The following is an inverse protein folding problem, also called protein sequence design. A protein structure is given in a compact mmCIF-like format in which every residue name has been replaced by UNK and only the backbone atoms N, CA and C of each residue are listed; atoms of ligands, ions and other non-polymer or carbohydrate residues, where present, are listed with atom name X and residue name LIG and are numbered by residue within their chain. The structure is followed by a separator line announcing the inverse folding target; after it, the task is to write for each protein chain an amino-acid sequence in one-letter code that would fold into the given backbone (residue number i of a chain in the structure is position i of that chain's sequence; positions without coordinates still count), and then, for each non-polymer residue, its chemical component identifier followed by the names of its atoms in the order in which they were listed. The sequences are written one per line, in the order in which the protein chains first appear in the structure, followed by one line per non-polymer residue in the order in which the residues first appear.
data_IF_153470774944
#
_entry.id   IF_153470774944
#
_cell.length_a   1.000
_cell.length_b   1.000
_cell.length_c   1.000
_cell.angle_alpha   90.00
_cell.angle_beta   90.00
_cell.angle_gamma   90.00
#
_symmetry.space_group_name_H-M   'P 1'
#
loop_
_entity.id
_entity.type
_entity.pdbx_description
1 polymer ?
#
# COMPACT_ATOMS: atom_id res chain seq x y z
N UNK A 1 -23.94 -28.57 -6.94
CA UNK A 1 -23.33 -28.38 -7.51
C UNK A 1 -23.88 -26.69 -7.72
N UNK A 2 -23.76 -25.52 -7.32
CA UNK A 2 -23.97 -24.40 -7.98
C UNK A 2 -23.00 -23.47 -8.61
N UNK A 3 -24.30 -24.51 -10.52
CA UNK A 3 -23.59 -23.58 -11.43
C UNK A 3 -23.89 -21.48 -10.96
N UNK A 4 -22.45 -21.60 -11.14
CA UNK A 4 -22.17 -19.55 -11.39
C UNK A 4 -22.94 -19.25 -12.85
N UNK A 5 -24.20 -18.19 -12.72
CA UNK A 5 -24.82 -17.90 -13.77
C UNK A 5 -23.33 -17.05 -14.30
N UNK A 6 -23.21 -17.10 -15.75
CA UNK A 6 -22.39 -16.53 -16.33
C UNK A 6 -23.01 -15.37 -16.90
N UNK A 7 -22.34 -13.83 -16.82
CA UNK A 7 -22.77 -12.88 -16.62
C UNK A 7 -22.25 -12.72 -18.65
N UNK A 8 -23.94 -12.11 -18.89
CA UNK A 8 -24.48 -12.09 -20.51
C UNK A 8 -23.38 -11.04 -20.83
N UNK A 9 -23.35 -9.79 -20.54
CA UNK A 9 -22.75 -8.82 -20.43
C UNK A 9 -21.36 -8.13 -19.92
N UNK A 10 -20.47 -7.72 -20.78
CA UNK A 10 -19.44 -7.25 -20.21
C UNK A 10 -19.40 -5.65 -20.17
N UNK A 11 -18.94 -4.59 -19.38
CA UNK A 11 -18.69 -3.16 -19.91
C UNK A 11 -17.68 -2.86 -20.82
N UNK A 12 -18.06 -2.30 -21.72
CA UNK A 12 -16.99 -2.23 -22.97
C UNK A 12 -15.84 -0.55 -22.07
N UNK A 13 -14.83 -0.95 -21.36
CA UNK A 13 -14.62 0.22 -20.80
C UNK A 13 -13.91 1.29 -21.95
N UNK A 14 -13.35 0.83 -23.22
CA UNK A 14 -13.04 1.37 -24.34
C UNK A 14 -14.11 2.60 -25.02
N UNK A 15 -15.66 1.86 -24.59
CA UNK A 15 -16.64 2.94 -25.16
C UNK A 15 -16.50 4.31 -24.01
N UNK A 16 -16.55 4.78 -22.63
CA UNK A 16 -16.68 5.29 -21.74
C UNK A 16 -15.41 6.23 -21.86
N UNK A 17 -15.22 6.86 -23.32
CA UNK A 17 -14.34 7.87 -23.56
C UNK A 17 -13.40 8.63 -22.34
N UNK A 18 -12.77 7.94 -21.46
CA UNK A 18 -12.65 8.71 -19.93
C UNK A 18 -11.02 8.98 -20.44
N UNK A 19 -11.05 10.29 -19.59
CA UNK A 19 -9.97 11.12 -19.70
C UNK A 19 -8.60 10.07 -19.43
N UNK A 20 -7.74 9.99 -20.05
CA UNK A 20 -6.34 9.28 -19.86
C UNK A 20 -5.53 10.47 -18.82
N UNK A 21 -5.73 10.04 -16.95
CA UNK A 21 -5.46 10.65 -15.89
C UNK A 21 -3.85 10.19 -16.31
N UNK A 22 -2.61 10.93 -15.97
CA UNK A 22 -1.31 10.79 -16.02
C UNK A 22 -1.54 10.27 -14.80
N UNK A 23 -0.88 9.26 -14.39
CA UNK A 23 -0.94 8.30 -13.22
C UNK A 23 0.13 8.74 -12.67
N UNK A 24 1.07 9.71 -13.03
CA UNK A 24 2.61 10.49 -12.38
C UNK A 24 2.56 10.45 -11.37
N UNK A 25 3.19 8.96 -10.64
CA UNK A 25 3.80 8.84 -8.91
C UNK A 25 2.53 8.18 -8.43
N UNK A 26 1.48 7.26 -9.11
CA UNK A 26 0.80 6.55 -8.03
C UNK A 26 1.66 5.42 -8.05
N UNK A 27 2.13 4.99 -9.20
CA UNK A 27 3.34 3.37 -9.27
C UNK A 27 4.28 3.66 -8.53
N UNK A 28 4.68 4.98 -7.89
CA UNK A 28 6.26 4.66 -8.18
C UNK A 28 6.39 4.07 -6.77
N UNK A 29 8.36 3.97 -6.31
CA UNK A 29 8.54 3.48 -4.99
C UNK A 29 8.08 4.69 -3.74
N UNK A 30 7.97 3.93 -2.17
CA UNK A 30 7.99 4.83 -1.88
C UNK A 30 8.88 5.75 -1.18
N UNK A 31 8.75 6.56 -0.60
CA UNK A 31 9.57 7.73 -0.14
C UNK A 31 9.59 7.41 1.28
N UNK A 32 10.87 8.39 1.74
CA UNK A 32 11.04 7.94 3.23
C UNK A 32 10.12 8.79 3.88
N UNK A 33 10.00 9.86 3.52
CA UNK A 33 9.45 11.38 4.07
C UNK A 33 7.55 10.87 3.84
N UNK A 34 7.02 9.75 2.93
CA UNK A 34 5.69 9.94 2.73
C UNK A 34 5.72 8.28 3.96
N UNK A 35 6.20 7.46 3.89
CA UNK A 35 6.56 6.59 4.90
C UNK A 35 6.50 6.86 6.22
N UNK A 36 6.97 8.28 6.76
CA UNK A 36 7.34 8.77 8.08
C UNK A 36 6.26 9.55 8.17
N UNK A 37 5.55 10.16 7.47
CA UNK A 37 4.14 11.04 7.52
C UNK A 37 3.40 9.61 7.87
N UNK A 38 3.17 9.19 7.47
CA UNK A 38 2.18 7.74 7.38
C UNK A 38 2.11 7.18 9.00
N UNK A 39 3.34 7.00 9.29
CA UNK A 39 3.69 6.65 10.30
C UNK A 39 3.22 7.44 11.68
N UNK A 40 3.40 8.93 11.02
CA UNK A 40 3.22 10.08 12.00
C UNK A 40 1.35 10.07 12.27
N UNK A 41 0.90 9.84 11.19
CA UNK A 41 -0.60 9.61 10.81
C UNK A 41 -1.26 8.75 11.19
N UNK A 42 -0.42 7.38 11.67
CA UNK A 42 -1.05 6.38 12.07
C UNK A 42 -1.38 6.24 13.94
N UNK A 43 -2.48 6.20 13.87
CA UNK A 43 -3.20 6.19 15.84
C UNK A 43 -1.82 5.77 16.40
N UNK A 44 -1.46 6.52 17.77
CA UNK A 44 -0.32 5.81 18.35
C UNK A 44 -1.03 4.99 19.56
N UNK A 45 -2.16 4.86 19.76
CA UNK A 45 -3.33 4.47 20.75
C UNK A 45 -4.16 3.38 20.31
N UNK A 46 -3.62 2.40 19.13
CA UNK A 46 -3.93 1.16 19.35
C UNK A 46 -3.83 0.37 20.40
N UNK A 47 -4.56 -0.30 21.25
CA UNK A 47 -4.21 -1.12 22.37
C UNK A 47 -3.40 -2.00 21.93
N UNK A 48 -2.40 -1.92 22.69
CA UNK A 48 -1.02 -3.21 21.99
C UNK A 48 -1.73 -4.33 21.94
N UNK A 49 -1.87 -4.99 20.44
CA UNK A 49 -1.76 -6.37 20.21
C UNK A 49 -1.00 -7.44 21.02
N UNK A 50 -1.13 -8.66 21.53
CA UNK A 50 -0.01 -9.15 21.99
C UNK A 50 1.20 -9.37 21.81
N UNK A 51 1.53 -8.50 20.82
CA UNK A 51 2.98 -8.42 20.04
C UNK A 51 3.50 -7.36 20.77
N UNK A 52 2.87 -6.19 21.05
CA UNK A 52 3.06 -4.88 21.68
C UNK A 52 4.08 -3.59 21.11
N UNK A 53 4.22 -3.38 19.51
CA UNK A 53 4.37 -2.73 18.78
C UNK A 53 2.96 -1.69 18.39
N UNK A 54 2.91 -0.73 19.46
CA UNK A 54 2.43 0.28 19.20
C UNK A 54 3.04 1.75 18.08
N UNK A 55 2.12 2.49 17.20
CA UNK A 55 2.27 3.36 16.72
C UNK A 55 3.69 4.56 16.89
N UNK A 56 3.74 4.73 18.50
CA UNK A 56 4.53 4.96 19.86
C UNK A 56 6.05 4.72 19.26
N UNK A 57 6.33 2.78 18.78
CA UNK A 57 7.29 2.32 18.78
C UNK A 57 7.95 3.04 17.75
N UNK A 58 7.44 2.25 16.75
CA UNK A 58 7.72 2.98 15.01
C UNK A 58 8.22 4.66 15.13
N UNK A 59 7.46 5.07 15.62
CA UNK A 59 8.33 6.91 16.22
C UNK A 59 9.37 6.61 17.06
N UNK A 60 9.45 6.20 17.67
CA UNK A 60 10.63 6.32 18.96
C UNK A 60 12.05 5.40 18.65
N UNK A 61 11.86 4.25 17.30
CA UNK A 61 12.69 4.19 17.10
C UNK A 61 13.13 3.98 15.48
N UNK A 62 12.68 4.94 14.73
CA UNK A 62 12.80 5.33 13.14
C UNK A 62 14.26 5.23 12.89
N UNK A 63 14.88 5.96 13.69
CA UNK A 63 16.20 6.42 13.28
C UNK A 63 16.81 4.84 13.51
N UNK A 64 16.38 3.77 14.36
CA UNK A 64 17.25 2.31 13.77
C UNK A 64 16.58 1.79 13.29
N UNK A 65 15.19 1.66 13.00
CA UNK A 65 14.44 0.52 11.75
C UNK A 65 14.19 1.22 10.64
N UNK A 66 13.91 2.27 10.25
CA UNK A 66 13.88 2.98 8.64
C UNK A 66 14.42 1.95 7.78
N UNK A 67 15.77 1.52 8.12
CA UNK A 67 16.25 1.24 6.81
C UNK A 67 15.43 -0.24 6.65
N UNK A 68 15.47 -0.99 7.50
CA UNK A 68 14.48 -2.23 7.46
C UNK A 68 13.49 -2.18 7.37
N UNK A 69 12.56 -1.14 7.08
CA UNK A 69 11.08 -0.93 6.89
C UNK A 69 10.86 -0.35 5.45
N UNK A 70 12.24 0.48 4.72
CA UNK A 70 12.24 1.24 3.58
C UNK A 70 12.60 -0.35 2.78
N UNK A 71 13.54 -1.28 3.25
CA UNK A 71 13.64 -2.31 2.01
C UNK A 71 12.44 -3.31 2.46
N UNK A 72 11.60 -3.29 3.42
CA UNK A 72 10.25 -4.02 3.12
C UNK A 72 9.64 -3.57 2.51
N UNK A 73 8.95 -2.48 2.01
CA UNK A 73 8.17 -1.60 1.23
C UNK A 73 8.77 -1.87 -0.42
N UNK A 74 10.38 -1.67 -0.60
CA UNK A 74 10.98 -1.65 -1.54
C UNK A 74 10.45 -3.17 -2.05
N UNK A 75 10.85 -4.56 -1.54
CA UNK A 75 10.50 -5.55 -1.70
C UNK A 75 8.97 -5.55 -1.92
N UNK A 76 8.04 -5.01 -1.19
CA UNK A 76 6.52 -5.05 -1.67
C UNK A 76 6.51 -3.88 -2.89
N UNK A 77 6.84 -3.28 -3.19
CA UNK A 77 6.82 -2.52 -4.84
C UNK A 77 7.62 -3.69 -5.87
N UNK A 78 8.73 -4.26 -5.59
CA UNK A 78 9.21 -5.61 -6.37
C UNK A 78 8.40 -6.24 -6.57
N UNK A 79 7.35 -6.88 -5.75
CA UNK A 79 6.56 -7.50 -6.07
C UNK A 79 5.25 -7.79 -6.75
N UNK A 80 4.71 -6.65 -6.15
CA UNK A 80 3.53 -5.79 -7.17
C UNK A 80 3.83 -5.60 -8.06
N UNK A 81 4.93 -5.54 -8.74
CA UNK A 81 5.42 -4.89 -9.81
C UNK A 81 5.99 -5.53 -11.36
N UNK A 82 6.72 -6.93 -10.54
CA UNK A 82 7.50 -7.86 -11.00
C UNK A 82 6.33 -10.02 -11.20
N UNK A 83 4.61 -9.48 -11.34
CA UNK A 83 4.02 -10.42 -11.31
C UNK A 83 3.12 -10.07 -12.06
N UNK A 84 3.37 -8.70 -13.21
CA UNK A 84 2.29 -9.25 -14.35
C UNK A 84 2.71 -9.70 -15.31
#
# INVERSE_FOLDING_TARGET
LCRGKTRGQTINWDSLELPRIQNDGLDNPFSEEELWEAIKASPAEKAPGPDGFSGTFFRACWGTIKMDVMAAFDHFYSLATGNF
#
